data_IF_730822805590
#
_entry.id   IF_730822805590
#
_cell.length_a   1.000
_cell.length_b   1.000
_cell.length_c   1.000
_cell.angle_alpha   90.00
_cell.angle_beta   90.00
_cell.angle_gamma   90.00
#
_symmetry.space_group_name_H-M   'P 1'
#
loop_
_entity.id
_entity.type
_entity.pdbx_description
1 polymer ?
#
# COMPACT_ATOMS: atom_id res chain seq x y z
N UNK A 1 1.76 6.73 -19.27
CA UNK A 1 0.94 7.42 -18.11
C UNK A 1 1.97 7.72 -17.11
N UNK A 2 2.83 8.81 -16.96
CA UNK A 2 3.83 9.00 -15.96
C UNK A 2 3.70 8.45 -14.96
N UNK A 3 5.01 7.49 -14.52
CA UNK A 3 5.48 7.54 -13.66
C UNK A 3 6.23 8.25 -13.01
N UNK A 4 5.85 9.54 -12.08
CA UNK A 4 5.98 10.33 -11.66
C UNK A 4 6.61 9.75 -10.02
N UNK A 5 8.28 9.16 -10.27
CA UNK A 5 8.93 8.03 -9.04
C UNK A 5 9.16 9.59 -7.93
N UNK A 6 7.92 9.93 -7.47
CA UNK A 6 8.53 11.00 -6.31
C UNK A 6 9.01 10.19 -5.09
N UNK A 7 10.35 10.69 -4.80
CA UNK A 7 10.82 9.81 -4.00
C UNK A 7 10.24 10.01 -2.57
N UNK A 8 9.45 9.06 -2.49
CA UNK A 8 8.62 9.65 -1.05
C UNK A 8 9.82 9.57 -0.06
N UNK A 9 9.54 10.34 1.12
CA UNK A 9 10.63 10.78 2.08
C UNK A 9 10.63 9.04 3.23
N UNK A 10 11.28 9.08 3.71
CA UNK A 10 11.50 8.31 4.49
C UNK A 10 10.27 8.19 5.66
N UNK A 11 9.98 8.98 6.07
CA UNK A 11 8.93 9.33 7.39
C UNK A 11 7.68 9.02 6.50
N UNK A 12 7.49 9.22 5.46
CA UNK A 12 6.27 8.23 4.88
C UNK A 12 6.14 7.49 4.47
N UNK A 13 6.88 6.75 3.87
CA UNK A 13 7.11 5.62 3.31
C UNK A 13 6.85 4.76 4.58
N UNK A 14 7.66 4.74 5.66
CA UNK A 14 7.44 4.29 7.07
C UNK A 14 5.72 4.66 7.64
N UNK A 15 5.14 5.05 7.93
CA UNK A 15 3.67 5.74 7.87
C UNK A 15 3.03 4.83 7.34
N UNK A 16 3.11 4.55 6.02
CA UNK A 16 2.99 3.58 4.83
C UNK A 16 2.79 1.95 5.30
N UNK A 17 4.15 2.01 5.92
CA UNK A 17 4.13 0.44 6.50
C UNK A 17 3.75 0.45 7.37
N UNK A 18 3.65 0.95 8.75
CA UNK A 18 2.43 0.98 9.63
C UNK A 18 1.30 0.92 9.58
N UNK A 19 0.50 1.49 8.74
CA UNK A 19 -0.91 1.64 7.86
C UNK A 19 -0.91 0.32 7.14
N UNK A 20 -0.27 -0.45 6.55
CA UNK A 20 -0.40 -1.40 5.42
C UNK A 20 -1.21 -2.80 5.64
N UNK A 21 -1.31 -2.75 6.74
CA UNK A 21 -1.78 -3.98 7.02
C UNK A 21 -3.29 -3.80 7.49
N UNK A 22 -3.55 -2.47 8.08
CA UNK A 22 -4.81 -1.63 8.18
C UNK A 22 -5.47 -1.55 6.72
N UNK A 23 -4.68 -1.12 6.13
CA UNK A 23 -5.54 -0.57 4.22
C UNK A 23 -5.60 -2.18 3.67
N UNK A 24 -4.72 -3.15 3.88
CA UNK A 24 -5.38 -4.70 3.08
C UNK A 24 -6.28 -5.07 3.70
N UNK A 25 -6.80 -4.96 5.28
CA UNK A 25 -8.09 -5.06 5.75
C UNK A 25 -9.24 -4.56 5.75
N UNK A 26 -9.00 -3.41 4.87
CA UNK A 26 -10.00 -2.71 4.17
C UNK A 26 -9.95 -2.79 3.10
N UNK A 27 -9.63 -3.42 2.25
CA UNK A 27 -9.92 -4.15 0.70
C UNK A 27 -10.08 -5.43 0.97
N UNK A 28 -10.18 -5.99 1.54
CA UNK A 28 -10.48 -7.68 1.84
C UNK A 28 -12.15 -6.89 2.44
N UNK A 29 -12.65 -5.94 2.96
CA UNK A 29 -13.66 -5.98 3.59
C UNK A 29 -14.39 -4.84 1.98
N UNK A 30 -13.81 -4.47 1.47
CA UNK A 30 -14.34 -4.05 0.00
C UNK A 30 -14.63 -2.11 0.69
N UNK A 31 -13.79 -1.95 1.69
CA UNK A 31 -13.76 -0.74 1.76
C UNK A 31 -12.90 0.28 1.45
N UNK A 32 -12.34 0.31 0.19
CA UNK A 32 -11.55 1.18 -0.22
C UNK A 32 -11.55 2.33 -0.37
N UNK A 33 -12.97 3.24 -0.47
CA UNK A 33 -13.23 4.52 -0.22
C UNK A 33 -12.83 5.19 1.54
N UNK A 34 -12.05 4.26 2.29
CA UNK A 34 -11.79 4.60 3.28
C UNK A 34 -10.45 4.90 3.28
N UNK A 35 -9.62 4.79 2.70
CA UNK A 35 -8.16 4.59 2.10
C UNK A 35 -8.28 5.79 2.03
N UNK A 36 -7.51 7.33 2.06
CA UNK A 36 -6.98 7.91 1.43
C UNK A 36 -6.93 8.02 0.12
N UNK A 37 -7.29 8.77 -0.70
CA UNK A 37 -6.46 8.60 -2.59
C UNK A 37 -5.34 9.14 -2.02
N UNK A 38 -4.56 9.42 -1.78
CA UNK A 38 -2.96 10.22 -1.51
C UNK A 38 -2.62 8.62 -1.34
N UNK A 39 -2.55 8.02 0.04
CA UNK A 39 -2.28 6.95 0.45
C UNK A 39 -2.37 5.80 -0.67
N UNK A 40 -3.17 5.46 -1.78
CA UNK A 40 -3.33 4.83 -2.47
C UNK A 40 -2.45 4.95 -4.01
N UNK A 41 -2.10 6.07 -4.15
CA UNK A 41 -1.32 7.27 -5.00
C UNK A 41 0.30 6.54 -4.42
N UNK A 42 0.73 6.77 -3.53
CA UNK A 42 1.67 6.52 -2.87
C UNK A 42 2.10 5.17 -2.80
N UNK A 43 1.06 3.73 -2.50
CA UNK A 43 1.21 2.55 -2.23
C UNK A 43 1.52 2.08 -3.67
N UNK A 44 0.77 2.67 -5.07
CA UNK A 44 0.77 2.40 -6.47
C UNK A 44 2.38 2.89 -6.30
N UNK A 45 2.83 3.67 -6.22
CA UNK A 45 4.15 4.61 -6.31
C UNK A 45 5.29 3.86 -6.07
N UNK A 46 5.10 2.99 -4.47
CA UNK A 46 5.73 1.93 -3.88
C UNK A 46 6.15 0.46 -4.57
N UNK A 47 5.06 0.57 -5.93
CA UNK A 47 4.86 -0.82 -6.07
C UNK A 47 4.43 -1.89 -4.89
N UNK A 48 3.49 -2.02 -4.50
CA UNK A 48 3.17 -2.41 -3.07
C UNK A 48 1.15 -2.50 -3.31
N UNK A 49 0.75 -1.74 -4.49
CA UNK A 49 -0.38 -2.06 -4.92
C UNK A 49 -0.27 -2.02 -6.30
N UNK A 50 -1.54 -2.38 -6.87
CA UNK A 50 -1.99 -2.74 -8.19
C UNK A 50 -3.20 -2.80 -9.06
N UNK A 51 -3.47 -1.30 -9.73
CA UNK A 51 -4.84 -1.40 -10.18
C UNK A 51 -4.93 -2.67 -10.95
N UNK A 52 -6.30 -3.41 -10.81
CA UNK A 52 -6.53 -4.63 -11.64
C UNK A 52 -8.29 -4.90 -11.89
N UNK A 53 -8.39 -4.75 -13.53
CA UNK A 53 -9.58 -4.38 -13.42
C UNK A 53 -10.48 -3.78 -12.82
N UNK A 54 -10.42 -2.46 -12.04
CA UNK A 54 -11.10 -1.65 -11.55
C UNK A 54 -11.09 -1.61 -10.00
N UNK A 55 -10.79 -2.62 -9.12
CA UNK A 55 -10.10 -3.49 -8.53
C UNK A 55 -9.14 -3.31 -7.60
N UNK A 56 -8.20 -2.51 -6.40
CA UNK A 56 -7.05 -2.41 -5.65
C UNK A 56 -6.67 -3.92 -5.52
N UNK A 57 -5.03 -4.55 -5.86
CA UNK A 57 -4.62 -5.35 -5.58
C UNK A 57 -3.46 -5.63 -4.74
N UNK A 58 -3.37 -6.22 -3.88
CA UNK A 58 -1.33 -6.41 -3.61
C UNK A 58 -1.06 -6.63 -4.49
N UNK A 59 0.60 -6.37 -4.77
CA UNK A 59 1.32 -6.79 -5.63
C UNK A 59 2.66 -8.06 -4.70
N UNK A 60 3.15 -8.58 -5.85
CA UNK A 60 4.12 -9.74 -5.20
C UNK A 60 5.05 -8.60 -4.01
N UNK A 61 5.93 -7.45 -4.41
CA UNK A 61 6.32 -6.57 -3.49
C UNK A 61 5.97 -5.86 -2.40
N UNK A 62 4.35 -6.34 -2.60
CA UNK A 62 3.28 -5.53 -1.42
C UNK A 62 3.33 -6.44 -0.07
N UNK A 63 3.33 -7.75 -0.97
CA UNK A 63 3.10 -9.38 0.06
C UNK A 63 4.25 -9.45 0.88
N UNK A 64 5.55 -8.77 0.09
CA UNK A 64 6.49 -9.47 0.72
C UNK A 64 7.09 -8.09 1.74
N UNK A 65 6.44 -7.30 2.15
CA UNK A 65 6.32 -6.00 2.74
C UNK A 65 5.37 -6.42 4.24
N UNK A 66 4.07 -7.08 3.96
CA UNK A 66 3.46 -7.18 4.87
C UNK A 66 3.88 -8.61 5.90
N UNK A 67 4.68 -9.03 5.29
CA UNK A 67 5.16 -10.11 5.76
C UNK A 67 6.28 -9.78 6.48
N UNK A 68 7.13 -8.72 5.82
CA UNK A 68 8.15 -7.96 7.28
C UNK A 68 7.66 -7.08 8.47
N UNK A 69 6.58 -6.55 8.06
CA UNK A 69 5.82 -6.18 8.97
C UNK A 69 5.02 -6.66 9.91
N UNK A 70 4.40 -8.01 9.50
CA UNK A 70 3.93 -8.71 10.43
C UNK A 70 4.89 -9.43 11.40
N UNK A 71 6.41 -9.74 10.83
CA UNK A 71 7.33 -10.35 11.40
C UNK A 71 8.30 -9.37 12.75
N UNK A 72 7.78 -8.31 12.00
CA UNK A 72 8.84 -7.18 13.35
C UNK A 72 7.60 -6.95 14.49
N UNK A 73 6.19 -7.76 14.21
CA UNK A 73 5.50 -7.72 15.76
C UNK A 73 5.53 -8.65 16.13
N UNK A 74 5.89 -9.46 16.33
CA UNK A 74 6.41 -10.68 17.15
C UNK A 74 7.45 -10.76 18.10
#
# INVERSE_FOLDING_TARGET
MFRLSSSLSEPRREALRNALLDTVDLLKKRRASDIAPSDIEDYIALDWFEWNGGSLRLTDVGRNVCKQVTAGLA
#
